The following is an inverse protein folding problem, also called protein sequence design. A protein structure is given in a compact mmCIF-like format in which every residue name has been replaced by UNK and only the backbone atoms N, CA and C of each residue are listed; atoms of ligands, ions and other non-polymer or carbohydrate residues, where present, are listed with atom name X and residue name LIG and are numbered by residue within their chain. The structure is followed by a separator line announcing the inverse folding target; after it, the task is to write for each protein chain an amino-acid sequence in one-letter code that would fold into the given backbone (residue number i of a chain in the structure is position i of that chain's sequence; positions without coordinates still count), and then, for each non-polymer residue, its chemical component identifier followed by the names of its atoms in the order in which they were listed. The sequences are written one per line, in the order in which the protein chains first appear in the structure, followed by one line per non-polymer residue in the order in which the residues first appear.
data_IF_700020049342
#
_entry.id   IF_700020049342
#
_cell.length_a   1.000
_cell.length_b   1.000
_cell.length_c   1.000
_cell.angle_alpha   90.00
_cell.angle_beta   90.00
_cell.angle_gamma   90.00
#
_symmetry.space_group_name_H-M   'P 1'
#
loop_
_entity.id
_entity.type
_entity.pdbx_description
1 polymer ?
#
# COMPACT_ATOMS: atom_id res chain seq x y z
N UNK A 1 -19.17 0.96 2.46
CA UNK A 1 -18.51 0.17 4.31
C UNK A 1 -19.30 -1.26 5.08
N UNK A 2 -20.39 -1.54 4.35
CA UNK A 2 -20.77 -2.83 5.37
C UNK A 2 -19.93 -3.85 4.75
N UNK A 3 -19.03 -3.85 3.83
CA UNK A 3 -17.90 -4.96 3.56
C UNK A 3 -16.65 -5.18 4.42
N UNK A 4 -16.81 -4.49 5.58
CA UNK A 4 -15.88 -4.31 6.37
C UNK A 4 -16.34 -5.03 7.63
N UNK A 5 -17.42 -4.92 8.17
CA UNK A 5 -18.12 -5.75 9.01
C UNK A 5 -18.36 -7.30 8.08
N UNK A 6 -18.89 -7.34 7.33
CA UNK A 6 -19.12 -8.63 6.23
C UNK A 6 -17.91 -9.59 6.11
N UNK A 7 -16.60 -8.89 5.91
CA UNK A 7 -15.29 -9.52 5.41
C UNK A 7 -14.78 -9.99 7.02
N UNK A 8 -15.19 -9.47 8.79
CA UNK A 8 -14.66 -9.95 9.34
C UNK A 8 -15.66 -11.36 9.71
N UNK A 9 -16.93 -10.73 9.99
CA UNK A 9 -18.41 -12.04 9.93
C UNK A 9 -17.33 -13.46 8.95
N UNK A 10 -17.66 -13.06 7.70
CA UNK A 10 -17.39 -14.24 7.10
C UNK A 10 -15.96 -14.59 7.53
N UNK A 11 -14.74 -13.92 7.72
CA UNK A 11 -14.05 -15.08 8.00
C UNK A 11 -13.50 -15.71 9.64
N UNK A 12 -14.59 -15.38 10.21
CA UNK A 12 -15.03 -15.59 11.50
C UNK A 12 -15.82 -17.05 11.87
N UNK A 13 -16.86 -17.17 10.48
CA UNK A 13 -17.66 -18.17 10.15
C UNK A 13 -17.20 -19.16 10.00
N UNK A 14 -16.16 -18.90 8.64
CA UNK A 14 -15.34 -19.76 7.64
C UNK A 14 -14.60 -20.56 8.49
N UNK A 15 -13.88 -20.40 9.60
CA UNK A 15 -13.12 -21.18 10.57
C UNK A 15 -13.73 -22.05 11.54
N UNK A 16 -14.73 -22.37 11.59
CA UNK A 16 -16.02 -23.27 11.86
C UNK A 16 -15.90 -22.91 13.76
N UNK A 17 -15.84 -24.18 14.85
CA UNK A 17 -16.23 -24.54 16.08
C UNK A 17 -14.66 -24.48 16.77
N UNK A 18 -14.50 -23.41 17.16
CA UNK A 18 -13.14 -22.97 17.51
C UNK A 18 -13.05 -22.11 18.68
N UNK A 19 -12.41 -22.05 19.50
CA UNK A 19 -11.92 -21.23 20.57
C UNK A 19 -12.09 -19.87 20.36
N UNK A 20 -12.87 -18.99 21.36
CA UNK A 20 -13.25 -17.61 20.91
C UNK A 20 -12.55 -16.74 20.60
N UNK A 21 -10.95 -16.96 20.85
CA UNK A 21 -9.46 -16.25 20.67
C UNK A 21 -8.97 -16.43 19.35
N UNK A 22 -9.83 -17.79 18.57
CA UNK A 22 -9.34 -18.15 17.22
C UNK A 22 -10.44 -17.47 16.39
N UNK A 23 -11.13 -17.57 16.68
CA UNK A 23 -12.57 -17.03 15.97
C UNK A 23 -12.63 -15.36 15.95
N UNK A 24 -12.36 -14.77 16.84
CA UNK A 24 -11.63 -13.22 17.00
C UNK A 24 -10.36 -12.83 16.25
N UNK A 25 -9.48 -13.79 15.95
CA UNK A 25 -8.18 -13.86 15.45
C UNK A 25 -8.83 -13.19 14.01
N UNK A 26 -9.67 -14.58 13.35
CA UNK A 26 -9.95 -14.72 12.17
C UNK A 26 -10.96 -13.42 11.87
N UNK A 27 -11.71 -13.09 12.68
CA UNK A 27 -12.45 -11.67 12.90
C UNK A 27 -11.67 -10.57 12.22
N UNK A 28 -10.69 -10.66 13.00
CA UNK A 28 -9.70 -9.10 13.08
C UNK A 28 -9.06 -9.16 11.75
N UNK A 29 -8.28 -10.49 11.08
CA UNK A 29 -7.64 -10.80 10.22
C UNK A 29 -8.50 -11.01 8.65
N UNK A 30 -9.80 -11.10 8.73
CA UNK A 30 -10.73 -10.89 7.38
C UNK A 30 -11.34 -9.16 7.09
N UNK A 31 -11.42 -8.63 8.73
CA UNK A 31 -11.86 -7.51 8.29
C UNK A 31 -10.76 -6.41 7.88
N UNK A 32 -9.39 -7.06 8.53
CA UNK A 32 -8.46 -5.77 8.46
C UNK A 32 -8.01 -5.94 6.58
N UNK A 33 -7.97 -6.87 6.23
CA UNK A 33 -8.08 -7.52 4.65
C UNK A 33 -9.26 -6.53 4.11
N UNK A 34 -10.74 -6.69 4.51
CA UNK A 34 -11.79 -6.02 3.88
C UNK A 34 -11.91 -4.69 3.84
N UNK A 35 -10.91 -3.85 4.72
CA UNK A 35 -10.82 -2.74 5.54
C UNK A 35 -10.04 -1.84 4.49
N UNK A 36 -8.81 -2.93 4.02
CA UNK A 36 -7.60 -3.08 3.22
C UNK A 36 -7.83 -2.58 2.17
N UNK A 37 -8.85 -3.51 1.18
CA UNK A 37 -9.03 -3.71 -0.07
C UNK A 37 -10.13 -2.29 -0.07
N UNK A 38 -10.84 -1.49 0.83
CA UNK A 38 -11.56 -0.50 0.89
C UNK A 38 -11.08 0.27 0.64
N UNK A 39 -9.92 0.47 1.25
CA UNK A 39 -8.96 1.81 1.30
C UNK A 39 -7.92 1.94 0.26
N UNK A 40 -7.59 0.78 -0.40
CA UNK A 40 -6.67 0.88 -1.64
C UNK A 40 -7.94 1.33 -2.68
N UNK A 41 -8.87 0.63 -2.35
CA UNK A 41 -9.93 1.46 -3.54
C UNK A 41 -10.37 2.93 -3.33
N UNK A 42 -10.83 3.04 -2.22
CA UNK A 42 -10.99 4.36 -2.26
C UNK A 42 -9.60 5.53 -2.33
N UNK A 43 -8.76 4.77 -2.28
CA UNK A 43 -6.77 5.86 -2.30
C UNK A 43 -6.92 5.44 -3.88
N UNK A 44 -6.98 4.89 -5.01
CA UNK A 44 -7.43 4.55 -6.06
C UNK A 44 -7.71 5.58 -6.99
N UNK A 45 -9.08 5.61 -6.04
CA UNK A 45 -10.33 6.97 -6.36
C UNK A 45 -9.28 8.34 -6.50
N UNK A 46 -8.69 8.55 -4.84
CA UNK A 46 -8.24 10.09 -5.04
C UNK A 46 -6.81 10.32 -6.15
N UNK A 47 -5.91 8.97 -6.18
CA UNK A 47 -4.96 9.04 -7.22
C UNK A 47 -5.20 9.27 -8.57
N UNK A 48 -6.43 8.88 -8.93
CA UNK A 48 -7.48 8.77 -10.43
C UNK A 48 -7.48 10.03 -10.91
N UNK A 49 -8.42 10.51 -9.29
CA UNK A 49 -8.72 12.28 -9.48
C UNK A 49 -7.47 12.94 -9.87
N UNK A 50 -6.28 12.74 -9.19
CA UNK A 50 -4.58 13.51 -9.88
C UNK A 50 -4.00 13.14 -10.94
N UNK A 51 -4.42 11.85 -11.76
CA UNK A 51 -3.96 11.47 -12.92
C UNK A 51 -4.87 10.69 -13.65
N UNK A 52 -5.20 10.86 -14.99
CA UNK A 52 -6.70 10.04 -16.17
C UNK A 52 -5.52 9.22 -16.94
N UNK A 53 -4.61 8.00 -16.08
CA UNK A 53 -4.15 7.30 -16.78
C UNK A 53 -5.24 5.62 -16.82
N UNK A 54 -6.44 5.96 -18.06
CA UNK A 54 -7.50 4.80 -17.95
C UNK A 54 -6.81 3.34 -18.61
N UNK A 55 -5.57 3.54 -19.11
CA UNK A 55 -5.73 2.03 -19.52
C UNK A 55 -5.12 0.60 -18.59
N UNK A 56 -3.94 1.67 -18.03
CA UNK A 56 -3.39 0.94 -16.75
C UNK A 56 -4.37 0.39 -15.52
N UNK A 57 -5.39 1.56 -15.33
CA UNK A 57 -5.75 1.26 -14.27
C UNK A 57 -7.33 0.41 -14.52
N UNK A 58 -7.58 0.09 -15.90
CA UNK A 58 -8.80 -1.20 -16.21
C UNK A 58 -8.07 -2.25 -16.38
N UNK A 59 -6.72 -2.43 -16.81
CA UNK A 59 -5.58 -3.58 -16.53
C UNK A 59 -5.72 -4.13 -15.23
N UNK A 60 -5.35 -3.40 -14.69
CA UNK A 60 -5.07 -4.08 -13.40
C UNK A 60 -6.65 -4.24 -12.75
N UNK A 61 -7.43 -3.97 -12.65
CA UNK A 61 -8.53 -4.51 -12.05
C UNK A 61 -9.51 -5.38 -12.62
N UNK A 62 -9.47 -5.66 -14.26
CA UNK A 62 -9.17 -6.70 -14.56
C UNK A 62 -9.08 -8.44 -14.86
N UNK A 63 -7.51 -7.46 -14.45
CA UNK A 63 -5.97 -8.76 -13.79
C UNK A 63 -6.80 -9.23 -12.71
N UNK A 64 -7.08 -8.16 -11.64
CA UNK A 64 -7.13 -8.63 -10.25
C UNK A 64 -8.76 -9.82 -10.51
N UNK A 65 -10.12 -9.44 -11.34
CA UNK A 65 -11.18 -10.44 -11.13
C UNK A 65 -10.49 -11.41 -11.72
N UNK A 66 -9.78 -11.60 -12.99
CA UNK A 66 -9.35 -12.97 -13.33
C UNK A 66 -8.38 -13.92 -12.55
N UNK A 67 -7.52 -13.36 -11.84
CA UNK A 67 -6.82 -13.61 -10.81
C UNK A 67 -7.71 -14.18 -9.70
N UNK A 68 -8.72 -14.25 -9.32
CA UNK A 68 -9.96 -14.48 -8.40
C UNK A 68 -10.50 -15.40 -8.84
N UNK A 69 -10.99 -15.28 -9.91
CA UNK A 69 -11.86 -16.59 -10.67
C UNK A 69 -11.28 -17.70 -11.00
N UNK A 70 -9.49 -17.30 -11.61
CA UNK A 70 -8.87 -18.47 -12.13
C UNK A 70 -8.03 -19.09 -10.86
N UNK A 71 -7.89 -18.35 -9.66
CA UNK A 71 -7.73 -19.01 -8.12
C UNK A 71 -8.17 -19.87 -7.73
N UNK A 72 -9.74 -19.29 -7.67
CA UNK A 72 -11.22 -20.18 -7.24
C UNK A 72 -11.12 -21.60 -7.64
N UNK A 73 -11.39 -21.31 -9.03
CA UNK A 73 -11.45 -22.54 -10.15
C UNK A 73 -10.39 -23.53 -10.22
N UNK A 74 -8.98 -23.37 -10.12
CA UNK A 74 -7.65 -23.96 -9.87
C UNK A 74 -7.94 -24.70 -8.34
N UNK A 75 -8.37 -23.78 -7.27
CA UNK A 75 -8.70 -24.54 -5.73
C UNK A 75 -9.52 -25.87 -6.07
N UNK A 76 -10.74 -25.29 -6.17
CA UNK A 76 -11.50 -26.47 -6.77
C UNK A 76 -11.31 -27.91 -7.66
N UNK A 77 -10.48 -27.34 -8.67
CA UNK A 77 -10.41 -28.48 -10.00
C UNK A 77 -9.29 -29.23 -9.97
N UNK A 78 -7.95 -28.45 -9.45
CA UNK A 78 -6.79 -28.14 -9.40
C UNK A 78 -5.96 -27.67 -8.77
N UNK A 79 -6.03 -28.69 -7.25
CA UNK A 79 -5.18 -27.86 -6.35
C UNK A 79 -3.60 -27.83 -5.83
N UNK A 80 -3.35 -28.44 -6.55
CA UNK A 80 -1.72 -28.94 -6.92
C UNK A 80 -1.06 -27.73 -7.76
N UNK A 81 -1.97 -27.27 -9.07
CA UNK A 81 -1.94 -25.91 -9.79
C UNK A 81 -1.75 -24.69 -8.77
N UNK A 82 -2.94 -24.87 -8.09
CA UNK A 82 -3.19 -23.72 -7.00
C UNK A 82 -2.19 -23.85 -5.62
N UNK A 83 -1.63 -24.93 -5.06
CA UNK A 83 -0.35 -24.47 -4.38
C UNK A 83 1.08 -23.65 -4.84
N UNK A 84 0.80 -24.49 -6.04
CA UNK A 84 2.09 -24.04 -7.05
C UNK A 84 2.37 -22.50 -6.98
N UNK A 85 0.84 -22.02 -7.59
CA UNK A 85 0.64 -20.79 -7.90
C UNK A 85 0.51 -19.90 -6.77
N UNK A 86 0.40 -19.95 -5.26
CA UNK A 86 0.05 -19.29 -4.26
C UNK A 86 1.74 -19.44 -3.92
N UNK A 87 2.54 -20.51 -3.61
CA UNK A 87 3.57 -20.44 -3.74
C UNK A 87 4.70 -19.04 -4.23
N UNK A 88 4.35 -18.92 -5.82
CA UNK A 88 4.95 -18.07 -6.61
C UNK A 88 4.51 -16.96 -6.04
N UNK A 89 3.46 -16.70 -5.96
CA UNK A 89 2.56 -15.41 -5.26
C UNK A 89 3.25 -15.12 -4.03
N UNK A 90 3.28 -15.86 -3.17
CA UNK A 90 3.88 -15.64 -1.99
C UNK A 90 5.41 -14.96 -1.69
N UNK A 91 5.67 -15.56 -2.81
CA UNK A 91 7.57 -15.53 -3.51
C UNK A 91 7.34 -13.75 -3.84
N UNK A 92 6.76 -14.02 -4.45
CA UNK A 92 6.48 -12.49 -5.44
C UNK A 92 5.98 -11.11 -4.31
N UNK A 93 5.25 -11.37 -3.51
CA UNK A 93 4.38 -10.71 -2.11
C UNK A 93 5.83 -10.24 -1.04
N UNK A 94 6.70 -11.25 -1.07
CA UNK A 94 8.20 -10.80 -0.45
C UNK A 94 9.10 -10.04 -0.72
N UNK A 95 9.32 -10.49 -2.50
CA UNK A 95 10.30 -9.38 -3.32
C UNK A 95 9.31 -7.86 -3.41
N UNK A 96 8.13 -7.77 -3.14
CA UNK A 96 7.71 -6.25 -3.80
C UNK A 96 7.56 -6.03 -1.86
N UNK A 97 7.25 -6.13 -1.10
CA UNK A 97 6.84 -5.78 0.14
C UNK A 97 7.86 -4.69 0.55
N UNK A 98 9.24 -5.13 0.94
CA UNK A 98 10.34 -4.01 0.67
C UNK A 98 9.96 -2.64 0.14
N UNK A 99 9.84 -2.57 -1.33
CA UNK A 99 9.34 -1.49 -2.27
C UNK A 99 8.50 -0.90 -1.85
N UNK A 100 7.13 -1.17 -1.31
CA UNK A 100 6.28 -0.39 -1.02
C UNK A 100 6.33 -0.59 0.80
N UNK A 101 6.88 -0.69 1.34
CA UNK A 101 7.45 -0.23 2.69
C UNK A 101 8.75 1.39 2.62
N UNK A 102 9.03 1.11 1.46
CA UNK A 102 9.88 2.34 1.40
C UNK A 102 8.95 3.33 0.87
N UNK A 103 8.14 2.91 -0.02
CA UNK A 103 6.77 4.41 -0.57
C UNK A 103 6.24 4.38 0.29
N UNK A 104 5.55 3.47 1.47
CA UNK A 104 4.93 3.92 2.37
C UNK A 104 5.75 5.58 3.50
N UNK A 105 7.02 4.58 3.97
CA UNK A 105 7.63 5.93 4.70
C UNK A 105 8.09 6.95 4.17
N UNK A 106 8.10 7.32 2.57
CA UNK A 106 8.40 8.56 1.95
C UNK A 106 7.22 9.19 2.22
N UNK A 107 5.74 8.54 1.68
CA UNK A 107 4.87 9.05 1.82
C UNK A 107 4.75 10.16 3.63
N UNK A 108 4.66 8.86 4.78
CA UNK A 108 4.70 9.50 6.02
C UNK A 108 5.21 10.79 6.59
N UNK A 109 6.81 10.83 5.45
CA UNK A 109 7.85 12.00 5.95
C UNK A 109 7.49 13.05 5.46
N UNK A 110 6.72 12.50 4.30
CA UNK A 110 6.49 14.15 3.65
C UNK A 110 4.72 14.62 4.05
N UNK A 111 3.96 13.71 4.82
CA UNK A 111 2.68 14.21 5.29
C UNK A 111 3.29 14.56 6.37
N UNK A 112 4.31 14.10 7.11
CA UNK A 112 4.91 14.75 8.76
C UNK A 112 5.03 16.23 8.26
N UNK A 113 6.35 16.50 7.05
CA UNK A 113 6.42 17.52 6.76
C UNK A 113 5.51 18.52 6.68
N UNK A 114 4.31 18.74 6.19
CA UNK A 114 3.41 19.55 5.74
C UNK A 114 2.46 19.34 7.38
N UNK A 115 2.52 18.89 8.31
CA UNK A 115 1.91 19.32 9.16
C UNK A 115 3.00 19.88 10.31
N UNK A 116 4.55 19.89 9.79
CA UNK A 116 5.38 20.80 10.77
C UNK A 116 6.28 19.98 11.86
N UNK A 117 6.47 18.67 11.82
CA UNK A 117 6.87 17.62 12.77
C UNK A 117 8.29 17.62 12.61
N UNK A 118 8.50 17.76 11.14
CA UNK A 118 10.47 17.87 10.94
C UNK A 118 10.52 18.86 10.10
N UNK A 119 11.57 20.02 10.39
CA UNK A 119 11.99 21.06 9.80
C UNK A 119 12.68 20.40 8.64
N UNK A 120 12.36 21.41 7.29
CA UNK A 120 12.54 21.17 5.95
C UNK A 120 14.31 21.13 6.19
N UNK A 121 14.90 20.58 5.48
CA UNK A 121 16.70 20.07 5.19
C UNK A 121 16.86 21.58 4.46
N UNK A 122 17.49 22.26 6.00
CA UNK A 122 17.64 23.56 5.64
C UNK A 122 18.68 23.90 4.32
N UNK A 123 17.72 25.35 3.82
CA UNK A 123 18.15 25.29 2.38
C UNK A 123 19.92 25.56 2.28
N UNK A 124 20.73 24.91 1.18
CA UNK A 124 21.78 24.96 0.77
C UNK A 124 21.92 26.91 0.97
N UNK A 125 23.19 27.17 1.75
CA UNK A 125 23.30 28.28 1.47
C UNK A 125 24.40 28.47 0.47
N UNK A 126 24.17 28.77 -0.57
CA UNK A 126 24.74 29.19 -1.65
C UNK A 126 25.48 30.14 -0.75
N UNK A 127 26.91 29.93 -0.44
CA UNK A 127 27.65 31.13 0.64
C UNK A 127 28.44 31.85 -0.91
N UNK A 128 27.09 32.71 -1.51
CA UNK A 128 28.10 33.28 -2.66
C UNK A 128 28.57 34.56 -1.50
N UNK A 129 29.97 34.23 -1.68
CA UNK A 129 31.42 35.02 -0.98
C UNK A 129 30.89 36.38 -1.46
N UNK A 130 30.49 37.34 -1.09
CA UNK A 130 30.67 38.74 -0.98
C UNK A 130 32.11 38.62 -0.73
N UNK A 131 32.87 39.02 -1.71
CA UNK A 131 34.62 39.55 -1.05
C UNK A 131 34.40 41.03 -0.13
N UNK A 132 34.17 40.73 1.38
CA UNK A 132 34.62 41.63 2.13
C UNK A 132 36.31 41.80 1.43
N UNK A 133 36.49 43.38 0.49
CA UNK A 133 37.78 43.85 0.83
C UNK A 133 37.54 45.15 0.57
N UNK A 134 37.44 46.25 1.25
CA UNK A 134 37.81 47.39 1.58
C UNK A 134 39.40 47.60 1.61
N UNK A 135 39.75 48.06 0.25
CA UNK A 135 41.20 48.71 0.42
C UNK A 135 42.05 49.32 -0.35
N UNK A 136 42.41 50.38 -0.70
CA UNK A 136 42.98 51.21 -1.73
C UNK A 136 41.86 52.35 -2.71
N UNK A 137 41.43 53.09 -2.68
CA UNK A 137 42.55 54.06 -3.35
C UNK A 137 42.95 55.53 -2.59
N UNK A 138 43.84 56.01 -2.24
CA UNK A 138 44.89 56.94 -1.49
C UNK A 138 44.66 58.11 -2.89
N UNK A 139 44.35 59.10 -2.78
CA UNK A 139 44.66 60.13 -3.39
C UNK A 139 44.06 60.97 -3.29
#
# INVERSE_FOLDING_TARGET
FIRIPAGAMLAASAVGDVTPAVALTAALLGGTLAAGSHATKAGTRLLINTSPEPVTNWTASISEDLLVIGGLWAALYHPVLFIIGLFIFILVMIWVLPRLWRLIKRLFRHIGSWFGLCEPPLPLVIDTQLPQKNEQIKT
#
